data_IF_689735491225
#
_entry.id   IF_689735491225
#
_cell.length_a   1.000
_cell.length_b   1.000
_cell.length_c   1.000
_cell.angle_alpha   90.00
_cell.angle_beta   90.00
_cell.angle_gamma   90.00
#
_symmetry.space_group_name_H-M   'P 1'
#
loop_
_entity.id
_entity.type
_entity.pdbx_description
1 polymer ?
#
# COMPACT_ATOMS: atom_id res chain seq x y z
N UNK A 1 -7.33 22.34 42.09
CA UNK A 1 -7.60 20.52 42.09
C UNK A 1 -7.78 19.66 40.55
N UNK A 2 -8.27 20.30 39.64
CA UNK A 2 -8.86 20.03 38.34
C UNK A 2 -7.62 20.26 36.84
N UNK A 3 -6.73 21.14 37.71
CA UNK A 3 -5.38 21.53 36.23
C UNK A 3 -4.44 20.03 36.56
N UNK A 4 -4.15 19.85 37.77
CA UNK A 4 -3.06 19.00 38.32
C UNK A 4 -3.76 17.49 37.97
N UNK A 5 -5.08 16.98 37.82
CA UNK A 5 -5.38 15.55 37.49
C UNK A 5 -5.28 15.85 36.00
N UNK A 6 -5.26 17.07 35.12
CA UNK A 6 -5.01 17.32 33.59
C UNK A 6 -3.85 16.91 33.08
N UNK A 7 -2.41 17.16 34.34
CA UNK A 7 -1.44 17.47 33.72
C UNK A 7 -0.39 15.92 33.90
N UNK A 8 -1.03 15.29 35.28
CA UNK A 8 -0.80 14.15 35.40
C UNK A 8 -0.84 12.91 34.14
N UNK A 9 -2.25 12.91 34.08
CA UNK A 9 -2.71 11.80 33.01
C UNK A 9 -1.78 12.59 31.31
N UNK A 10 -1.25 13.69 31.44
CA UNK A 10 -0.52 13.89 30.06
C UNK A 10 0.63 13.24 30.01
N UNK A 11 1.43 13.66 31.22
CA UNK A 11 2.72 12.72 31.29
C UNK A 11 2.65 11.63 31.28
N UNK A 12 1.53 11.01 31.77
CA UNK A 12 1.66 9.08 31.98
C UNK A 12 1.34 8.51 30.56
N UNK A 13 0.84 9.46 29.35
CA UNK A 13 0.83 9.18 28.34
C UNK A 13 2.13 9.75 27.52
N UNK A 14 2.46 10.54 27.85
CA UNK A 14 3.61 10.95 26.74
C UNK A 14 4.68 9.98 27.63
N UNK A 15 4.88 9.58 29.02
CA UNK A 15 6.05 8.46 29.45
C UNK A 15 5.63 7.13 28.57
N UNK A 16 4.30 6.96 28.58
CA UNK A 16 3.87 5.35 27.44
C UNK A 16 3.77 5.51 26.14
N UNK A 17 3.97 7.05 25.47
CA UNK A 17 4.46 6.76 24.03
C UNK A 17 6.07 6.92 23.94
N UNK A 18 6.87 7.57 25.09
CA UNK A 18 8.41 7.41 25.33
C UNK A 18 8.65 5.75 25.14
N UNK A 19 8.30 4.77 25.85
CA UNK A 19 8.23 3.40 26.20
C UNK A 19 8.57 2.41 25.60
N UNK A 20 7.16 3.03 24.84
CA UNK A 20 6.60 1.22 23.47
C UNK A 20 6.87 2.44 22.20
N UNK A 21 7.86 3.09 21.65
CA UNK A 21 9.13 3.26 21.09
C UNK A 21 7.99 3.91 19.86
N UNK A 22 7.14 5.26 20.20
CA UNK A 22 6.42 6.26 19.95
C UNK A 22 4.94 5.90 19.28
N UNK A 23 4.54 7.25 18.60
CA UNK A 23 3.22 6.99 18.15
C UNK A 23 2.41 6.28 17.50
N UNK A 24 3.99 5.62 16.27
CA UNK A 24 3.63 4.82 15.17
C UNK A 24 3.51 3.01 15.61
N UNK A 25 4.16 3.16 16.81
CA UNK A 25 4.01 1.72 17.34
C UNK A 25 2.52 1.81 18.13
N UNK A 26 1.77 2.60 18.99
CA UNK A 26 0.64 3.09 19.55
C UNK A 26 -0.35 2.70 18.23
N UNK A 27 -0.13 3.00 17.22
CA UNK A 27 -1.11 3.44 16.02
C UNK A 27 -1.38 2.15 15.47
N UNK A 28 -0.65 0.80 14.97
CA UNK A 28 -0.27 0.13 14.30
C UNK A 28 -0.97 -0.70 14.65
N UNK A 29 -1.66 -1.11 16.02
CA UNK A 29 -2.51 -2.50 16.72
C UNK A 29 -3.83 -1.52 16.08
N UNK A 30 -4.22 -0.22 15.74
CA UNK A 30 -5.69 -0.15 15.40
C UNK A 30 -5.46 -0.29 13.83
N UNK A 31 -4.48 -0.05 12.69
CA UNK A 31 -4.55 -0.39 11.49
C UNK A 31 -4.89 -2.07 11.48
N UNK A 32 -6.07 -2.51 11.06
CA UNK A 32 -6.13 -3.40 10.01
C UNK A 32 -5.97 -3.15 8.80
N UNK A 33 -5.04 -4.48 8.19
CA UNK A 33 -4.79 -5.00 6.63
C UNK A 33 -5.60 -6.22 6.40
N UNK A 34 -6.48 -6.02 5.61
CA UNK A 34 -7.78 -7.01 5.29
C UNK A 34 -7.35 -7.52 4.32
N UNK A 35 -6.62 -8.88 3.63
CA UNK A 35 -6.64 -9.02 2.70
C UNK A 35 -7.85 -9.14 1.74
N UNK A 36 -7.56 -8.98 0.67
CA UNK A 36 -8.70 -8.92 -0.58
C UNK A 36 -8.44 -10.32 -2.03
N UNK A 37 -7.21 -9.94 -2.28
CA UNK A 37 -6.91 -10.59 -3.56
C UNK A 37 -5.51 -11.00 -4.19
N UNK A 38 -5.04 -11.97 -4.46
CA UNK A 38 -3.56 -11.63 -5.01
C UNK A 38 -3.97 -11.78 -6.64
N UNK A 39 -2.69 -11.19 -7.00
CA UNK A 39 -2.54 -11.09 -8.97
C UNK A 39 -1.17 -10.36 -8.77
N UNK A 40 -1.05 -10.02 -10.10
CA UNK A 40 0.08 -9.54 -10.41
C UNK A 40 0.45 -8.14 -10.91
N UNK A 41 1.51 -7.47 -11.27
CA UNK A 41 1.36 -5.96 -11.60
C UNK A 41 1.88 -6.27 -12.67
N UNK A 42 0.66 -5.80 -14.17
CA UNK A 42 0.54 -5.74 -15.57
C UNK A 42 1.28 -4.46 -16.02
N UNK A 43 1.85 -4.46 -17.47
CA UNK A 43 2.58 -3.38 -17.89
C UNK A 43 3.96 -3.27 -17.65
N UNK A 44 4.72 -4.54 -16.80
CA UNK A 44 5.88 -3.95 -16.42
C UNK A 44 7.28 -3.93 -17.81
N UNK A 45 6.47 -4.09 -18.87
CA UNK A 45 7.60 -4.28 -19.98
C UNK A 45 7.69 -2.34 -20.64
N UNK A 46 6.48 -1.78 -20.03
CA UNK A 46 6.65 0.00 -20.83
C UNK A 46 6.98 0.58 -19.87
N UNK A 47 7.64 -0.07 -18.89
CA UNK A 47 8.22 1.15 -17.63
C UNK A 47 9.85 1.48 -18.19
N UNK A 48 10.26 2.64 -17.80
CA UNK A 48 11.11 3.43 -18.86
C UNK A 48 12.45 3.14 -18.21
N UNK A 49 12.27 2.39 -16.87
CA UNK A 49 13.43 1.38 -16.49
C UNK A 49 12.83 0.53 -15.86
N UNK A 50 13.07 -1.04 -16.20
CA UNK A 50 12.38 -2.06 -15.77
C UNK A 50 13.72 -2.46 -14.60
N UNK A 51 14.72 -1.99 -14.51
CA UNK A 51 16.01 -2.37 -13.12
C UNK A 51 15.46 -1.73 -11.70
N UNK A 52 14.06 -0.98 -11.69
CA UNK A 52 13.25 -0.69 -10.51
C UNK A 52 13.16 -1.93 -9.90
N UNK A 53 12.41 -2.67 -10.49
CA UNK A 53 11.75 -3.95 -10.08
C UNK A 53 12.34 -5.08 -9.85
N UNK A 54 13.84 -4.88 -9.98
CA UNK A 54 15.02 -5.76 -9.23
C UNK A 54 15.10 -5.23 -7.63
N UNK A 55 15.15 -3.79 -7.22
CA UNK A 55 15.09 -3.44 -6.43
C UNK A 55 14.50 -3.63 -5.18
N UNK A 56 12.76 -4.10 -5.54
CA UNK A 56 12.10 -4.10 -4.99
C UNK A 56 12.36 -5.20 -3.68
N UNK A 57 11.96 -4.74 -2.60
CA UNK A 57 11.89 -6.12 -1.56
C UNK A 57 10.61 -6.69 -1.29
N UNK A 58 11.03 -8.06 -0.98
CA UNK A 58 9.24 -8.99 -0.52
C UNK A 58 8.77 -8.18 0.83
N UNK A 59 7.32 -8.12 0.49
CA UNK A 59 6.53 -7.14 1.60
C UNK A 59 6.46 -6.10 1.94
N UNK A 60 7.62 -5.42 0.83
CA UNK A 60 7.15 -3.83 0.70
C UNK A 60 5.86 -3.47 0.27
N UNK A 61 5.62 -2.19 0.67
CA UNK A 61 4.16 -1.57 0.36
C UNK A 61 4.22 -0.80 -0.81
N UNK A 62 3.03 -1.12 -1.59
CA UNK A 62 2.74 -0.57 -2.75
C UNK A 62 1.81 0.30 -2.72
N UNK A 63 2.02 1.50 -3.29
CA UNK A 63 0.57 2.86 -3.14
C UNK A 63 -0.09 2.43 -4.57
N UNK A 64 -1.48 2.02 -4.35
CA UNK A 64 -2.66 1.65 -5.75
C UNK A 64 -3.36 3.27 -5.56
N UNK A 65 -3.23 3.58 -7.03
CA UNK A 65 -3.64 5.07 -7.03
C UNK A 65 -4.60 4.93 -8.37
N UNK A 66 -5.84 5.63 -8.56
CA UNK A 66 -6.50 5.74 -9.45
C UNK A 66 -6.52 6.40 -10.66
N UNK A 67 -5.68 6.49 -11.81
CA UNK A 67 -5.50 7.22 -13.25
C UNK A 67 -6.88 7.21 -14.21
N UNK A 68 -7.33 8.21 -14.42
CA UNK A 68 -8.30 8.50 -15.71
C UNK A 68 -7.38 7.70 -17.27
N UNK A 69 -7.24 7.03 -17.38
CA UNK A 69 -6.98 6.65 -18.67
C UNK A 69 -7.89 6.35 -19.79
N UNK A 70 -7.76 6.50 -20.67
CA UNK A 70 -8.60 6.88 -21.96
C UNK A 70 -8.83 5.12 -22.34
N UNK A 71 -8.06 4.38 -22.08
CA UNK A 71 -7.88 3.13 -23.20
C UNK A 71 -9.17 2.02 -21.69
N UNK A 72 -8.80 2.53 -20.18
CA UNK A 72 -9.57 1.55 -19.48
C UNK A 72 -9.79 3.38 -18.22
N UNK A 73 -10.88 2.93 -17.80
CA UNK A 73 -11.85 4.03 -16.72
C UNK A 73 -11.21 3.19 -15.58
N UNK A 74 -11.10 1.93 -15.39
CA UNK A 74 -10.96 1.52 -14.08
C UNK A 74 -9.55 1.60 -14.10
N UNK A 75 -8.74 2.00 -14.51
CA UNK A 75 -7.13 1.96 -14.37
C UNK A 75 -6.65 2.48 -13.12
N UNK A 76 -5.97 1.70 -12.32
CA UNK A 76 -5.08 1.62 -10.94
C UNK A 76 -3.78 1.39 -11.16
N UNK A 77 -3.06 2.19 -10.78
CA UNK A 77 -1.47 2.59 -10.86
C UNK A 77 -0.95 2.01 -9.65
N UNK A 78 0.08 1.26 -10.10
CA UNK A 78 0.66 0.80 -9.26
C UNK A 78 1.71 1.73 -8.83
N UNK A 79 2.24 2.09 -7.54
CA UNK A 79 3.33 3.03 -7.22
C UNK A 79 4.35 2.55 -6.11
N UNK A 80 5.86 2.45 -6.29
CA UNK A 80 6.74 1.84 -4.86
C UNK A 80 6.16 3.19 -3.91
N UNK A 81 7.21 2.96 -2.62
CA UNK A 81 7.08 4.22 -1.47
C UNK A 81 7.84 5.94 -2.37
N UNK A 82 8.71 5.37 -3.32
CA UNK A 82 9.35 7.01 -3.95
C UNK A 82 7.98 6.98 -4.62
N UNK A 83 6.81 7.11 -5.17
CA UNK A 83 5.68 7.30 -5.98
C UNK A 83 6.19 7.07 -7.42
N UNK A 84 7.68 5.97 -8.09
CA UNK A 84 7.96 5.61 -9.28
C UNK A 84 6.71 4.45 -9.52
N UNK A 85 6.06 4.69 -10.60
CA UNK A 85 5.53 3.75 -10.95
C UNK A 85 6.18 2.28 -11.71
N UNK A 86 5.54 1.38 -11.11
CA UNK A 86 5.80 -0.26 -11.30
C UNK A 86 4.70 -0.92 -12.14
N UNK A 87 3.50 0.08 -12.69
CA UNK A 87 2.81 -0.73 -13.53
C UNK A 87 1.41 -0.45 -13.27
N UNK A 88 0.72 -1.33 -13.41
CA UNK A 88 -0.88 -1.43 -13.29
C UNK A 88 -1.59 -2.83 -12.58
N UNK A 89 -2.58 -2.38 -12.14
CA UNK A 89 -3.48 -3.49 -11.60
C UNK A 89 -4.21 -4.19 -12.83
N UNK A 90 -4.13 -5.39 -13.70
CA UNK A 90 -4.67 -5.74 -14.40
C UNK A 90 -5.52 -5.48 -14.75
N UNK A 91 -6.64 -5.48 -16.41
CA UNK A 91 -7.41 -4.53 -16.36
C UNK A 91 -9.28 -5.85 -15.92
N UNK A 92 -8.54 -7.05 -16.09
CA UNK A 92 -9.37 -8.41 -15.50
C UNK A 92 -9.72 -8.23 -14.37
N UNK A 93 -9.03 -7.60 -13.38
CA UNK A 93 -9.00 -7.62 -11.85
C UNK A 93 -9.23 -6.48 -11.39
N UNK A 94 -9.31 -4.66 -11.89
CA UNK A 94 -9.35 -4.04 -11.55
C UNK A 94 -10.35 -3.01 -10.90
N UNK A 95 -11.75 -3.52 -11.72
CA UNK A 95 -13.30 -3.62 -11.76
C UNK A 95 -13.56 -3.39 -10.02
N UNK A 96 -13.36 -4.26 -9.04
CA UNK A 96 -13.64 -4.57 -7.90
C UNK A 96 -13.13 -3.32 -7.29
N UNK A 97 -11.62 -3.07 -7.38
CA UNK A 97 -10.58 -2.23 -6.52
C UNK A 97 -11.14 -1.05 -6.72
N UNK A 98 -11.41 -1.07 -7.84
CA UNK A 98 -11.38 0.63 -8.36
C UNK A 98 -12.44 1.35 -7.92
N UNK A 99 -13.96 0.59 -7.96
CA UNK A 99 -15.16 1.05 -7.24
C UNK A 99 -15.20 1.12 -5.58
N UNK A 100 -14.07 0.06 -5.04
CA UNK A 100 -13.64 0.64 -3.86
C UNK A 100 -12.90 1.39 -3.31
N UNK A 101 -12.11 2.21 -4.00
CA UNK A 101 -10.94 3.58 -3.94
C UNK A 101 -11.77 4.77 -4.97
N UNK A 102 -13.52 4.52 -5.48
CA UNK A 102 -14.10 5.40 -5.92
C UNK A 102 -14.90 5.76 -4.60
N UNK A 103 -15.35 4.62 -4.03
CA UNK A 103 -16.04 5.17 -2.71
C UNK A 103 -15.40 5.63 -1.25
N UNK A 104 -14.24 5.87 -1.80
CA UNK A 104 -13.45 6.27 -0.51
C UNK A 104 -12.50 5.28 0.61
N UNK A 105 -12.86 4.20 0.09
CA UNK A 105 -11.68 2.94 0.57
C UNK A 105 -10.26 2.84 0.49
N UNK A 106 -9.42 2.34 1.24
CA UNK A 106 -8.05 2.99 1.32
C UNK A 106 -7.63 1.43 0.71
N UNK A 107 -6.93 0.68 -0.37
CA UNK A 107 -6.35 0.23 -0.29
C UNK A 107 -5.01 0.33 -0.47
N UNK A 108 -3.92 -1.13 0.33
CA UNK A 108 -2.74 -0.78 -0.51
C UNK A 108 -2.49 -2.40 -0.94
N UNK A 109 -1.32 -1.96 -1.44
CA UNK A 109 -0.43 -3.66 -1.86
C UNK A 109 1.01 -4.26 -1.74
N UNK A 110 1.16 -5.63 -1.34
CA UNK A 110 2.04 -5.64 -1.19
C UNK A 110 2.66 -6.81 -1.81
N UNK A 111 4.14 -6.98 -2.11
CA UNK A 111 4.88 -7.97 -2.88
C UNK A 111 4.69 -8.98 -2.44
N UNK A 112 4.61 -10.45 -3.20
CA UNK A 112 4.57 -11.36 -2.62
C UNK A 112 6.06 -12.08 -3.03
N UNK A 113 5.73 -11.94 -4.52
CA UNK A 113 7.20 -12.44 -5.20
C UNK A 113 7.76 -11.82 -6.03
N UNK A 114 8.73 -11.91 -6.84
CA UNK A 114 9.58 -11.25 -7.41
C UNK A 114 10.02 -12.64 -8.76
N UNK A 115 9.52 -12.83 -9.79
CA UNK A 115 10.46 -13.75 -10.67
C UNK A 115 10.86 -13.26 -11.98
N UNK A 116 12.13 -13.45 -12.82
CA UNK A 116 12.57 -12.70 -13.50
C UNK A 116 12.25 -13.83 -14.58
N UNK A 117 11.20 -13.87 -15.54
CA UNK A 117 10.95 -15.09 -17.19
C UNK A 117 11.90 -14.03 -17.59
N UNK A 118 11.56 -15.36 -18.87
CA UNK A 118 12.83 -14.72 -20.29
C UNK A 118 12.59 -13.41 -20.93
N UNK A 119 11.60 -13.02 -21.27
CA UNK A 119 11.25 -11.64 -21.55
C UNK A 119 10.27 -10.85 -20.56
N UNK A 120 10.03 -10.91 -19.79
CA UNK A 120 9.52 -10.06 -18.66
C UNK A 120 9.58 -10.28 -17.30
N UNK A 121 9.14 -9.90 -16.19
CA UNK A 121 9.48 -9.45 -14.84
C UNK A 121 7.76 -9.75 -14.25
N UNK A 122 7.87 -11.33 -13.30
CA UNK A 122 6.79 -11.23 -13.11
C UNK A 122 6.44 -11.12 -11.46
N UNK A 123 5.85 -10.09 -11.22
CA UNK A 123 6.22 -9.03 -9.82
C UNK A 123 4.58 -9.56 -9.05
N UNK A 124 4.22 -10.60 -8.56
CA UNK A 124 2.69 -10.90 -7.93
C UNK A 124 3.16 -10.24 -6.66
N UNK A 125 1.84 -9.55 -6.43
CA UNK A 125 1.30 -8.72 -5.16
C UNK A 125 -0.09 -9.36 -4.62
N UNK A 126 -0.42 -8.90 -3.42
CA UNK A 126 -1.38 -8.93 -2.20
C UNK A 126 -2.20 -7.77 -2.18
N UNK A 127 -3.40 -7.58 -2.74
CA UNK A 127 -4.30 -6.60 -2.54
C UNK A 127 -4.53 -6.61 -0.69
N UNK A 128 -4.59 -5.58 -0.06
CA UNK A 128 -5.22 -5.32 0.89
C UNK A 128 -6.07 -3.82 1.18
N UNK A 129 -7.55 -4.11 2.20
CA UNK A 129 -8.11 -3.08 2.49
C UNK A 129 -7.90 -2.47 3.66
N UNK A 130 -7.39 -0.94 3.97
CA UNK A 130 -6.47 -0.65 5.03
C UNK A 130 -7.54 -0.04 6.26
N UNK A 131 -7.95 -0.39 7.16
CA UNK A 131 -8.92 0.16 8.12
C UNK A 131 -8.48 0.09 8.86
N UNK A 132 -9.02 2.14 9.48
CA UNK A 132 -8.00 2.64 10.60
C UNK A 132 -9.34 2.56 11.63
#
# INVERSE_FOLDING_TARGET
MSNELIQNHSNELVETLNQNGGVDKLLKPLIREIHLFDTYIAGTTHLKDPSILLQLNPQESLKLVREQNQFDPNAIVVLDSSNKKLGYIPEKDNIVFSRLMDAGKALSAKIKSIQKKKSFMDVRISIYLVDF
#
